data_IF_999538610204
#
_entry.id   IF_999538610204
#
_cell.length_a   1.000
_cell.length_b   1.000
_cell.length_c   1.000
_cell.angle_alpha   90.00
_cell.angle_beta   90.00
_cell.angle_gamma   90.00
#
_symmetry.space_group_name_H-M   'P 1'
#
loop_
_entity.id
_entity.type
_entity.pdbx_description
1 polymer ?
#
# COMPACT_ATOMS: atom_id res chain seq x y z
N UNK A 1 29.57 -14.38 -0.35
CA UNK A 1 28.77 -13.72 -1.38
C UNK A 1 28.14 -15.31 -2.58
N UNK A 2 27.06 -15.82 -2.12
CA UNK A 2 26.52 -16.83 -2.83
C UNK A 2 25.65 -17.24 -2.15
N UNK A 3 24.93 -16.31 -1.35
CA UNK A 3 23.58 -16.32 -0.75
C UNK A 3 22.43 -15.46 -0.90
N UNK A 4 22.79 -14.84 -2.07
CA UNK A 4 21.34 -13.73 -2.72
C UNK A 4 21.46 -14.63 -3.94
N UNK A 5 21.52 -15.84 -4.23
CA UNK A 5 20.51 -16.34 -5.14
C UNK A 5 19.21 -17.12 -5.25
N UNK A 6 19.07 -17.55 -4.28
CA UNK A 6 17.69 -18.25 -3.86
C UNK A 6 16.84 -17.20 -3.69
N UNK A 7 16.71 -15.79 -3.32
CA UNK A 7 15.55 -14.96 -2.82
C UNK A 7 15.17 -14.64 -4.25
N UNK A 8 15.33 -14.45 -5.47
CA UNK A 8 14.83 -14.09 -6.39
C UNK A 8 13.77 -15.42 -7.79
N UNK A 9 13.88 -16.92 -7.28
CA UNK A 9 13.95 -17.65 -8.13
C UNK A 9 12.04 -17.91 -7.98
N UNK A 10 11.55 -17.72 -6.31
CA UNK A 10 9.94 -17.48 -6.35
C UNK A 10 9.08 -16.03 -7.04
N UNK A 11 9.93 -15.11 -6.73
CA UNK A 11 9.20 -13.70 -7.16
C UNK A 11 9.42 -13.70 -8.80
N UNK A 12 10.26 -14.12 -9.73
CA UNK A 12 10.06 -14.43 -11.07
C UNK A 12 9.04 -14.66 -11.77
N UNK A 13 8.33 -15.56 -10.96
CA UNK A 13 6.85 -16.57 -11.54
C UNK A 13 5.55 -14.95 -11.29
N UNK A 14 5.98 -14.11 -10.38
CA UNK A 14 5.07 -13.24 -10.68
C UNK A 14 5.00 -12.07 -11.66
N UNK A 15 5.86 -12.02 -12.78
CA UNK A 15 6.28 -10.84 -13.49
C UNK A 15 7.20 -9.61 -12.79
N UNK A 16 7.17 -8.53 -13.38
CA UNK A 16 7.43 -7.45 -13.16
C UNK A 16 6.93 -6.59 -12.03
N UNK A 17 7.57 -6.43 -11.08
CA UNK A 17 7.03 -5.63 -10.01
C UNK A 17 6.99 -4.23 -10.04
N UNK A 18 5.34 -3.59 -10.01
CA UNK A 18 5.12 -2.60 -10.31
C UNK A 18 5.30 -1.76 -8.88
N UNK A 19 4.91 -1.93 -7.51
CA UNK A 19 5.58 -1.27 -6.79
C UNK A 19 5.60 -1.50 -5.69
N UNK A 20 6.22 -0.98 -4.48
CA UNK A 20 6.07 -1.59 -2.90
C UNK A 20 6.08 -0.56 -2.50
N UNK A 21 5.05 -1.01 -1.11
CA UNK A 21 4.39 0.18 -0.28
C UNK A 21 5.23 0.34 0.76
N UNK A 22 5.51 1.75 1.25
CA UNK A 22 5.92 1.67 2.49
C UNK A 22 5.72 0.57 3.97
N UNK A 23 6.32 0.71 5.04
CA UNK A 23 5.77 -0.52 5.51
C UNK A 23 5.08 -0.03 6.53
N UNK A 24 3.73 -0.92 7.07
CA UNK A 24 2.66 -1.05 7.68
C UNK A 24 2.98 -1.65 9.07
N UNK A 25 3.02 -1.23 10.16
CA UNK A 25 3.26 -1.69 11.34
C UNK A 25 2.19 -2.32 11.88
N UNK A 26 2.20 -3.67 12.67
CA UNK A 26 1.37 -4.68 13.11
C UNK A 26 1.50 -5.03 14.30
N UNK A 27 2.07 -4.45 14.86
CA UNK A 27 2.07 -4.94 16.15
C UNK A 27 2.93 -3.13 16.86
N UNK A 28 2.27 -2.80 18.03
CA UNK A 28 2.63 -1.26 18.90
C UNK A 28 4.15 -1.81 19.27
N UNK A 29 4.52 -0.38 19.42
CA UNK A 29 6.31 -0.48 19.99
C UNK A 29 6.76 -1.10 20.81
N UNK A 30 7.66 -1.94 21.11
CA UNK A 30 8.01 -2.44 22.56
C UNK A 30 7.28 -3.89 23.07
N UNK A 31 6.47 -4.31 21.52
CA UNK A 31 5.75 -5.31 22.62
C UNK A 31 6.79 -6.65 21.86
N UNK A 32 6.49 -7.51 22.26
CA UNK A 32 6.93 -9.10 22.22
C UNK A 32 7.34 -9.27 20.66
N UNK A 33 6.80 -8.97 20.00
CA UNK A 33 7.07 -9.13 18.77
C UNK A 33 6.73 -7.59 18.13
N UNK A 34 8.17 -7.27 17.15
CA UNK A 34 7.56 -6.30 16.39
C UNK A 34 7.62 -6.93 14.77
N UNK A 35 6.43 -6.35 14.38
CA UNK A 35 5.99 -7.11 13.12
C UNK A 35 5.39 -5.95 12.19
N UNK A 36 5.53 -6.03 10.68
CA UNK A 36 5.67 -4.88 9.64
C UNK A 36 5.40 -5.39 8.76
N UNK A 37 4.23 -5.00 7.75
CA UNK A 37 4.09 -5.74 6.53
C UNK A 37 4.23 -4.82 5.31
N UNK A 38 4.91 -5.00 4.67
CA UNK A 38 5.63 -4.39 2.86
C UNK A 38 4.54 -5.21 2.27
N UNK A 39 3.43 -4.49 1.09
CA UNK A 39 2.85 -4.88 -0.01
C UNK A 39 3.83 -4.93 -1.06
N UNK A 40 3.96 -5.82 -1.67
CA UNK A 40 4.03 -5.76 -3.30
C UNK A 40 3.41 -6.35 -4.36
N UNK A 41 3.25 -5.24 -5.32
CA UNK A 41 2.21 -5.12 -6.32
C UNK A 41 2.79 -5.21 -7.75
N UNK A 42 2.05 -6.70 -8.04
CA UNK A 42 2.39 -7.02 -9.36
C UNK A 42 1.14 -7.02 -10.44
N UNK A 43 1.00 -7.05 -11.31
CA UNK A 43 0.06 -6.75 -12.32
C UNK A 43 -1.41 -7.86 -11.97
N UNK A 44 -0.99 -8.92 -11.56
CA UNK A 44 -1.68 -10.02 -11.56
C UNK A 44 -1.75 -10.53 -10.14
N UNK A 45 -0.94 -10.18 -9.10
CA UNK A 45 -0.38 -10.25 -7.86
C UNK A 45 -0.34 -9.63 -6.82
N UNK A 46 -0.27 -9.71 -5.91
CA UNK A 46 0.14 -9.31 -4.46
C UNK A 46 0.86 -9.93 -3.31
N UNK A 47 1.98 -9.78 -2.84
CA UNK A 47 2.92 -10.11 -2.23
C UNK A 47 3.31 -9.21 -1.02
N UNK A 48 2.71 -10.13 0.52
CA UNK A 48 2.66 -9.54 1.53
C UNK A 48 3.96 -9.55 2.11
N UNK A 49 5.38 -9.17 2.24
CA UNK A 49 6.16 -9.36 3.39
C UNK A 49 6.12 -8.86 4.57
N UNK A 50 5.79 -10.17 5.48
CA UNK A 50 5.94 -9.74 6.91
C UNK A 50 7.49 -9.87 7.42
N UNK A 51 7.98 -8.39 7.90
CA UNK A 51 9.42 -8.71 8.30
C UNK A 51 8.89 -8.25 9.89
N UNK A 52 9.90 -9.95 10.94
CA UNK A 52 9.16 -10.13 12.08
C UNK A 52 10.25 -9.69 12.51
N UNK A 53 10.23 -9.60 14.19
CA UNK A 53 11.42 -9.66 15.13
C UNK A 53 11.07 -10.15 16.35
N UNK A 54 11.59 -11.22 17.09
CA UNK A 54 11.37 -11.54 18.01
C UNK A 54 12.38 -10.70 19.45
N UNK A 55 11.56 -10.33 20.32
CA UNK A 55 12.17 -8.92 21.35
C UNK A 55 12.40 -10.12 22.74
N UNK A 56 12.18 -10.98 22.71
CA UNK A 56 11.91 -11.99 23.94
C UNK A 56 13.69 -13.13 24.22
N UNK A 57 14.20 -12.67 24.74
CA UNK A 57 15.91 -13.06 25.01
C UNK A 57 15.58 -14.85 25.34
N UNK A 58 14.30 -15.04 26.04
CA UNK A 58 13.84 -16.26 26.71
C UNK A 58 13.30 -17.43 25.67
N UNK A 59 13.08 -16.80 24.33
CA UNK A 59 12.61 -17.20 23.63
C UNK A 59 13.36 -17.31 22.06
N UNK A 60 13.08 -18.77 21.51
CA UNK A 60 13.26 -18.93 19.86
C UNK A 60 12.02 -19.61 19.18
N UNK A 61 11.51 -18.79 18.35
CA UNK A 61 10.41 -18.97 17.74
C UNK A 61 10.90 -19.87 16.34
N UNK A 62 10.20 -21.12 15.47
CA UNK A 62 10.77 -21.97 14.84
C UNK A 62 9.20 -22.27 13.96
N UNK A 63 9.29 -21.76 12.77
CA UNK A 63 8.22 -22.36 11.76
C UNK A 63 7.31 -21.42 11.65
N UNK A 64 7.89 -20.10 11.66
CA UNK A 64 7.33 -19.28 11.86
C UNK A 64 6.27 -18.46 10.41
N UNK A 65 5.21 -18.25 10.03
CA UNK A 65 3.91 -18.23 9.49
C UNK A 65 2.95 -16.99 9.62
N UNK A 66 2.50 -16.74 8.69
CA UNK A 66 1.38 -15.53 8.87
C UNK A 66 0.35 -16.28 8.49
N UNK A 67 -0.88 -16.43 9.24
CA UNK A 67 -2.15 -16.67 8.62
C UNK A 67 -3.44 -15.62 8.22
N UNK A 68 -3.72 -15.36 6.89
CA UNK A 68 -3.97 -14.42 6.48
C UNK A 68 -5.53 -14.46 6.30
N UNK A 69 -6.64 -13.54 6.82
CA UNK A 69 -8.28 -13.96 6.55
C UNK A 69 -8.50 -12.38 5.95
N UNK A 70 -8.61 -13.20 4.61
CA UNK A 70 -8.96 -12.51 3.37
C UNK A 70 -11.04 -12.23 2.99
N UNK A 71 -11.35 -12.44 4.05
CA UNK A 71 -12.98 -12.69 4.38
C UNK A 71 -13.51 -11.17 3.81
N UNK A 72 -12.60 -10.21 4.01
CA UNK A 72 -13.16 -8.75 3.65
C UNK A 72 -12.22 -8.13 2.38
N UNK A 73 -11.76 -9.67 1.41
CA UNK A 73 -10.83 -9.16 0.18
C UNK A 73 -11.03 -10.11 -0.56
N UNK A 74 -12.56 -9.94 -1.17
CA UNK A 74 -13.09 -10.96 -1.74
C UNK A 74 -12.33 -11.59 -3.11
N UNK A 75 -11.92 -10.17 -3.86
CA UNK A 75 -11.08 -10.28 -5.39
C UNK A 75 -9.45 -11.22 -5.18
N UNK A 76 -9.06 -11.18 -4.13
CA UNK A 76 -7.51 -12.34 -3.22
C UNK A 76 -7.83 -13.57 -3.22
N UNK A 77 -7.28 -14.36 -4.07
CA UNK A 77 -7.24 -15.97 -3.47
C UNK A 77 -5.94 -16.36 -3.21
N UNK A 78 -5.36 -16.66 -2.15
CA UNK A 78 -4.05 -16.73 -1.64
C UNK A 78 -3.75 -18.41 -1.77
N UNK A 79 -2.62 -18.13 -2.90
CA UNK A 79 -1.70 -18.85 -3.23
C UNK A 79 -0.60 -19.79 -2.93
N UNK A 80 0.27 -19.08 -1.70
CA UNK A 80 1.39 -19.73 -1.45
C UNK A 80 1.66 -19.15 0.28
N UNK A 81 2.22 -19.39 1.12
CA UNK A 81 2.97 -18.74 1.93
C UNK A 81 4.27 -19.26 2.20
N UNK A 82 5.28 -18.91 2.69
CA UNK A 82 6.17 -19.39 2.88
C UNK A 82 6.56 -18.50 4.29
N UNK A 83 7.20 -20.17 5.01
CA UNK A 83 7.33 -19.92 6.37
C UNK A 83 8.66 -19.30 6.55
N UNK A 84 8.91 -18.73 8.10
CA UNK A 84 10.36 -18.55 8.30
C UNK A 84 11.12 -19.49 9.36
N UNK A 85 11.67 -20.63 8.97
CA UNK A 85 12.64 -21.53 10.09
C UNK A 85 12.61 -21.37 11.10
N UNK A 86 13.50 -20.17 11.59
CA UNK A 86 13.59 -20.24 12.48
C UNK A 86 13.95 -18.34 12.68
N UNK A 87 13.56 -17.80 14.16
CA UNK A 87 13.28 -16.27 14.28
C UNK A 87 14.06 -16.36 15.88
N UNK A 88 15.03 -16.20 16.22
CA UNK A 88 15.79 -15.76 17.28
C UNK A 88 15.41 -14.36 17.83
N UNK A 89 15.94 -14.24 19.44
CA UNK A 89 16.31 -12.71 19.91
C UNK A 89 17.00 -12.36 18.77
N UNK A 90 16.54 -10.69 18.75
CA UNK A 90 16.97 -9.66 18.20
C UNK A 90 17.76 -9.92 16.75
N UNK A 91 16.85 -11.36 16.16
CA UNK A 91 17.48 -11.24 14.67
C UNK A 91 16.11 -11.12 13.53
N UNK A 92 16.20 -10.47 13.13
CA UNK A 92 14.96 -9.70 11.77
C UNK A 92 14.97 -10.93 11.17
N UNK A 93 13.93 -11.31 10.89
CA UNK A 93 13.45 -12.25 9.79
C UNK A 93 11.93 -12.01 9.39
N UNK A 94 11.81 -12.86 7.59
CA UNK A 94 10.75 -12.44 7.11
C UNK A 94 9.88 -13.70 6.22
N UNK A 95 8.89 -13.49 6.11
CA UNK A 95 8.08 -14.65 6.10
C UNK A 95 7.18 -13.85 4.86
N UNK A 96 6.67 -14.48 4.11
CA UNK A 96 5.62 -14.07 2.58
C UNK A 96 4.46 -14.72 2.59
N UNK A 97 3.15 -14.14 2.12
CA UNK A 97 2.22 -15.05 2.05
C UNK A 97 1.59 -14.09 -0.03
N UNK A 98 1.25 -15.05 -0.85
CA UNK A 98 1.20 -14.84 -1.81
C UNK A 98 -0.50 -14.48 -2.35
N UNK A 99 -1.05 -13.68 -2.51
CA UNK A 99 -2.18 -13.93 -3.49
C UNK A 99 -2.45 -13.52 -4.99
N UNK A 100 -3.28 -14.11 -5.73
CA UNK A 100 -3.78 -13.71 -7.12
C UNK A 100 -5.05 -12.86 -6.80
N UNK A 101 -4.61 -11.81 -8.05
CA UNK A 101 -5.90 -11.22 -8.09
C UNK A 101 -6.48 -10.82 -9.59
N UNK A 102 -7.17 -10.33 -9.71
CA UNK A 102 -7.55 -9.74 -11.29
C UNK A 102 -6.46 -9.43 -12.32
N UNK A 103 -5.77 -9.69 -13.09
CA UNK A 103 -4.74 -8.79 -13.92
C UNK A 103 -5.36 -7.69 -14.10
N UNK A 104 -4.35 -6.48 -14.19
CA UNK A 104 -5.21 -5.11 -14.87
C UNK A 104 -5.36 -4.52 -14.31
N UNK A 105 -6.56 -4.52 -13.68
CA UNK A 105 -7.53 -4.06 -12.59
C UNK A 105 -6.84 -4.28 -10.97
N UNK A 106 -6.84 -2.69 -10.46
CA UNK A 106 -6.63 -3.01 -8.84
C UNK A 106 -8.12 -3.48 -8.18
N UNK A 107 -7.28 -4.17 -7.35
CA UNK A 107 -8.31 -4.54 -6.02
C UNK A 107 -7.87 -4.24 -4.68
N UNK A 108 -8.76 -4.20 -4.14
CA UNK A 108 -8.53 -3.76 -2.60
C UNK A 108 -9.61 -4.55 -1.40
N UNK A 109 -9.14 -4.41 -0.13
CA UNK A 109 -9.56 -5.32 0.73
C UNK A 109 -9.15 -5.02 1.91
N UNK A 110 -9.60 -6.00 3.39
CA UNK A 110 -8.85 -6.09 4.01
C UNK A 110 -8.54 -7.01 4.43
N UNK A 111 -7.16 -7.21 5.18
CA UNK A 111 -6.67 -8.52 5.69
C UNK A 111 -6.41 -7.98 7.17
N UNK A 112 -6.95 -9.38 8.00
CA UNK A 112 -6.34 -9.60 8.99
C UNK A 112 -5.29 -10.72 9.67
N UNK A 113 -4.82 -10.51 10.57
CA UNK A 113 -3.33 -11.43 10.43
C UNK A 113 -3.23 -11.93 11.73
N UNK A 114 -2.83 -13.26 11.57
CA UNK A 114 -2.25 -14.10 13.15
C UNK A 114 -0.70 -14.46 12.70
N UNK A 115 0.06 -14.27 13.64
CA UNK A 115 1.22 -14.63 13.55
C UNK A 115 1.63 -16.18 14.39
N UNK A 116 1.64 -17.35 13.44
CA UNK A 116 1.71 -18.68 14.41
C UNK A 116 3.08 -18.98 13.91
N UNK A 117 3.58 -20.13 15.54
CA UNK A 117 5.20 -20.13 15.35
C UNK A 117 5.17 -21.43 16.17
N UNK A 118 6.18 -22.48 16.82
CA UNK A 118 6.37 -22.87 17.81
C UNK A 118 7.25 -22.07 18.32
N UNK A 119 6.98 -21.76 19.84
CA UNK A 119 7.87 -21.31 20.81
C UNK A 119 8.60 -22.71 21.37
N UNK A 120 10.27 -21.98 21.57
CA UNK A 120 11.06 -22.76 22.40
C UNK A 120 11.42 -21.99 23.04
N UNK A 121 11.53 -22.40 24.70
CA UNK A 121 12.62 -21.86 26.09
C UNK A 121 13.87 -21.85 25.19
N UNK A 122 14.52 -20.72 25.94
CA UNK A 122 16.09 -20.06 25.69
C UNK A 122 16.78 -20.19 27.35
N UNK A 123 17.41 -21.12 27.99
CA UNK A 123 18.35 -21.19 28.84
C UNK A 123 19.43 -19.42 28.72
N UNK A 124 18.55 -18.67 29.66
CA UNK A 124 19.48 -17.51 29.95
C UNK A 124 21.27 -17.99 30.73
N UNK A 125 21.10 -19.05 31.30
CA UNK A 125 22.64 -19.40 31.31
C UNK A 125 23.83 -19.85 30.34
N UNK A 126 23.15 -20.63 29.74
CA UNK A 126 23.20 -21.40 28.38
C UNK A 126 23.20 -20.57 27.03
N UNK A 127 22.11 -20.09 26.63
CA UNK A 127 21.87 -19.89 25.66
C UNK A 127 21.33 -20.55 24.57
N UNK A 128 21.10 -22.07 25.23
CA UNK A 128 20.79 -23.16 24.08
C UNK A 128 19.35 -22.84 24.14
N UNK A 129 18.34 -23.34 23.18
CA UNK A 129 17.05 -23.38 23.35
C UNK A 129 16.60 -25.41 23.66
N UNK A 130 15.31 -25.58 24.17
CA UNK A 130 15.04 -26.89 24.43
C UNK A 130 14.54 -27.26 23.10
N UNK A 131 15.15 -28.95 22.90
CA UNK A 131 14.43 -29.11 21.72
C UNK A 131 13.28 -29.65 21.10
N UNK A 132 12.70 -29.43 21.84
CA UNK A 132 10.36 -29.65 22.12
C UNK A 132 10.18 -28.38 22.27
N UNK A 133 8.82 -27.83 21.77
CA UNK A 133 8.43 -26.38 21.24
C UNK A 133 6.72 -26.45 21.76
N UNK A 134 6.50 -25.63 21.69
CA UNK A 134 4.53 -25.64 21.91
C UNK A 134 4.40 -24.60 20.92
N UNK A 135 3.16 -25.40 20.10
CA UNK A 135 2.46 -24.43 19.32
C UNK A 135 1.76 -23.15 19.78
N UNK A 136 1.92 -21.87 19.33
CA UNK A 136 1.57 -20.67 20.00
C UNK A 136 1.06 -19.55 18.75
N UNK A 137 0.47 -18.74 18.93
CA UNK A 137 -0.63 -17.81 18.18
C UNK A 137 -0.50 -16.17 18.88
N UNK A 138 -0.19 -15.10 17.61
CA UNK A 138 -0.22 -13.74 18.39
C UNK A 138 -0.86 -13.12 17.02
N UNK A 139 -2.13 -12.43 17.70
CA UNK A 139 -2.97 -11.68 17.05
C UNK A 139 -2.14 -10.41 16.42
N UNK A 140 -2.52 -9.83 15.27
CA UNK A 140 -1.50 -8.60 14.64
C UNK A 140 -2.53 -7.88 14.19
N UNK A 141 -2.48 -6.42 14.51
CA UNK A 141 -3.25 -5.69 13.62
C UNK A 141 -3.64 -6.17 12.12
N UNK A 142 -4.76 -5.58 11.22
CA UNK A 142 -5.21 -5.17 10.45
C UNK A 142 -4.93 -4.76 9.46
N UNK A 143 -4.26 -4.70 8.25
CA UNK A 143 -4.04 -3.80 7.24
C UNK A 143 -5.06 -3.52 5.92
N UNK A 144 -5.02 -2.90 5.16
CA UNK A 144 -5.56 -2.75 3.62
C UNK A 144 -4.79 -2.68 2.71
N UNK A 145 -5.28 -3.52 1.58
CA UNK A 145 -4.58 -3.01 0.22
C UNK A 145 -5.67 -1.86 -0.02
N UNK A 146 -5.20 -0.65 -0.86
CA UNK A 146 -5.84 0.38 -0.96
C UNK A 146 -5.22 0.58 -2.54
N UNK A 147 -6.54 1.57 -3.43
CA UNK A 147 -6.24 1.78 -4.82
C UNK A 147 -5.27 2.74 -4.85
N UNK A 148 -4.38 3.26 -3.84
CA UNK A 148 -3.20 4.09 -3.60
C UNK A 148 -1.93 3.21 -4.15
N UNK A 149 -2.21 2.09 -3.60
CA UNK A 149 -1.39 1.27 -3.75
C UNK A 149 -1.02 0.60 -5.57
N UNK A 150 -1.85 0.94 -6.31
CA UNK A 150 -1.84 0.59 -7.63
C UNK A 150 -1.73 2.43 -8.74
N UNK A 151 -0.98 3.20 -7.56
CA UNK A 151 -0.73 4.48 -8.23
C UNK A 151 0.84 4.38 -8.02
N UNK A 152 1.73 4.60 -8.63
CA UNK A 152 3.20 5.40 -8.60
C UNK A 152 3.19 6.75 -9.11
N UNK A 153 3.75 7.43 -7.90
CA UNK A 153 3.86 8.64 -7.85
C UNK A 153 5.18 9.21 -8.36
N UNK A 154 5.15 9.91 -9.57
CA UNK A 154 6.12 10.28 -10.85
C UNK A 154 5.75 11.47 -11.38
N UNK A 155 6.70 12.48 -10.85
CA UNK A 155 6.45 13.89 -10.88
C UNK A 155 6.94 14.61 -12.49
N UNK A 156 5.95 15.22 -13.12
CA UNK A 156 6.30 15.57 -14.30
C UNK A 156 7.70 17.22 -14.33
N UNK A 157 8.09 17.57 -14.85
CA UNK A 157 8.85 18.81 -15.03
C UNK A 157 8.23 19.96 -15.50
N UNK A 158 7.29 19.91 -16.20
CA UNK A 158 6.30 21.32 -16.83
C UNK A 158 5.03 20.05 -16.89
N UNK A 159 3.66 20.33 -15.84
CA UNK A 159 2.65 19.68 -16.02
C UNK A 159 1.75 19.70 -17.75
N UNK A 160 2.13 21.54 -17.63
CA UNK A 160 0.97 21.73 -18.86
C UNK A 160 1.49 21.36 -20.18
N UNK A 161 2.96 21.21 -20.65
CA UNK A 161 3.53 20.63 -21.34
C UNK A 161 3.29 18.91 -21.96
N UNK A 162 3.47 17.93 -20.18
CA UNK A 162 2.80 16.66 -19.83
C UNK A 162 1.15 16.15 -20.38
N UNK A 163 0.30 17.64 -20.19
CA UNK A 163 -0.98 17.50 -20.13
C UNK A 163 -1.54 17.59 -21.69
N UNK A 164 -0.47 18.52 -22.20
CA UNK A 164 -1.00 19.07 -24.17
C UNK A 164 -0.58 17.24 -24.69
N UNK A 165 0.67 16.94 -24.20
CA UNK A 165 0.95 15.98 -24.82
C UNK A 165 0.13 14.33 -24.97
N UNK A 166 -0.86 14.50 -23.52
CA UNK A 166 -1.55 13.24 -23.80
C UNK A 166 -2.70 13.88 -24.97
N UNK A 167 -2.67 12.72 -25.06
CA UNK A 167 -4.82 12.74 -26.07
C UNK A 167 -5.91 13.44 -25.09
N UNK A 168 -6.47 14.24 -25.84
CA UNK A 168 -7.90 14.92 -24.76
C UNK A 168 -8.82 13.58 -24.74
N UNK A 169 -9.10 12.31 -26.25
CA UNK A 169 -9.87 11.50 -26.55
C UNK A 169 -10.57 10.66 -24.99
N UNK A 170 -9.49 10.78 -24.14
CA UNK A 170 -9.99 9.96 -22.94
C UNK A 170 -9.88 11.09 -21.60
N UNK A 171 -10.19 12.28 -21.91
CA UNK A 171 -10.53 12.95 -21.09
C UNK A 171 -11.66 13.07 -20.28
N UNK A 172 -11.74 13.04 -18.94
CA UNK A 172 -12.91 13.01 -18.17
C UNK A 172 -12.80 14.30 -16.98
N UNK A 173 -14.11 14.72 -17.22
CA UNK A 173 -14.51 15.96 -16.31
C UNK A 173 -15.55 15.89 -15.52
N UNK A 174 -15.70 15.93 -14.29
CA UNK A 174 -16.88 16.34 -13.30
C UNK A 174 -16.99 16.61 -12.19
N UNK A 175 -17.66 16.73 -10.96
CA UNK A 175 -17.42 17.82 -10.10
C UNK A 175 -18.30 17.13 -9.18
N UNK A 176 -17.57 17.07 -7.44
CA UNK A 176 -17.42 16.48 -6.42
C UNK A 176 -17.73 16.96 -5.43
N UNK A 177 -19.04 17.30 -4.64
CA UNK A 177 -18.90 17.66 -3.20
C UNK A 177 -17.93 16.73 -2.29
N UNK A 178 -17.49 17.59 -1.61
CA UNK A 178 -16.40 17.08 -0.56
C UNK A 178 -17.16 17.38 0.97
N UNK A 179 -18.33 18.15 0.91
CA UNK A 179 -18.85 17.94 2.18
C UNK A 179 -18.13 19.29 2.92
N UNK A 180 -18.52 19.65 4.50
CA UNK A 180 -18.23 20.41 4.71
C UNK A 180 -16.69 20.20 5.86
N UNK A 181 -15.37 20.93 5.27
CA UNK A 181 -14.28 21.11 6.02
C UNK A 181 -13.61 21.69 6.58
N UNK A 182 -12.33 21.40 7.45
CA UNK A 182 -12.18 22.83 8.35
C UNK A 182 -11.03 23.96 7.52
N UNK A 183 -10.73 23.13 6.38
CA UNK A 183 -9.48 24.03 5.19
C UNK A 183 -10.04 23.48 3.87
N UNK A 184 -9.05 23.96 3.03
CA UNK A 184 -9.09 24.06 1.44
C UNK A 184 -8.07 22.65 1.70
N UNK A 185 -6.79 22.97 2.20
CA UNK A 185 -5.81 22.69 2.77
C UNK A 185 -5.90 20.72 2.61
N UNK A 186 -7.27 20.56 4.14
CA UNK A 186 -7.26 19.31 4.41
C UNK A 186 -7.97 18.53 3.13
N UNK A 187 -8.44 19.44 2.59
CA UNK A 187 -9.30 18.41 1.02
C UNK A 187 -8.24 18.73 0.20
N UNK A 188 -7.39 19.22 -0.16
CA UNK A 188 -6.57 18.90 -1.01
C UNK A 188 -5.67 17.70 -0.79
N UNK A 189 -5.35 17.86 0.81
CA UNK A 189 -4.42 16.53 1.05
C UNK A 189 -5.21 15.25 1.27
N UNK A 190 -6.39 15.38 1.67
CA UNK A 190 -7.10 14.32 1.31
C UNK A 190 -7.38 13.71 -0.15
N UNK A 191 -7.55 14.24 -1.11
CA UNK A 191 -7.43 13.87 -2.35
C UNK A 191 -6.09 13.70 -3.05
N UNK A 192 -5.10 14.15 -2.53
CA UNK A 192 -3.63 14.09 -2.88
C UNK A 192 -3.56 12.53 -2.52
N UNK A 193 -3.76 12.22 -0.74
CA UNK A 193 -3.69 10.77 -0.37
C UNK A 193 -4.78 9.59 -0.84
N UNK A 194 -5.76 10.15 -1.27
CA UNK A 194 -6.39 9.01 -1.96
C UNK A 194 -6.29 8.36 -3.23
N UNK A 195 -5.63 9.48 -3.89
CA UNK A 195 -5.32 9.51 -5.04
C UNK A 195 -4.13 8.27 -5.29
N UNK A 196 -3.56 8.95 -4.55
CA UNK A 196 -1.71 8.70 -4.11
C UNK A 196 -0.89 9.08 -4.85
N UNK A 197 -1.47 9.97 -5.79
CA UNK A 197 -0.28 10.85 -7.30
C UNK A 197 0.32 11.41 -6.44
N UNK A 198 1.47 11.90 -7.22
CA UNK A 198 2.52 13.00 -6.92
C UNK A 198 2.23 14.28 -7.43
N UNK A 199 1.78 15.48 -6.16
CA UNK A 199 1.98 16.49 -6.63
C UNK A 199 2.86 17.48 -7.33
N UNK A 200 2.59 18.78 -8.40
CA UNK A 200 3.38 19.10 -9.39
C UNK A 200 3.68 20.33 -8.81
N UNK A 201 4.62 21.01 -9.17
CA UNK A 201 5.00 22.27 -8.96
C UNK A 201 4.81 23.19 -8.08
N UNK A 202 4.76 22.73 -6.91
CA UNK A 202 4.15 23.09 -5.65
C UNK A 202 2.75 23.60 -5.23
N UNK A 203 1.98 22.90 -5.82
CA UNK A 203 0.20 22.86 -6.09
C UNK A 203 -0.67 22.20 -4.74
N UNK A 204 0.39 21.61 -4.38
CA UNK A 204 0.13 21.38 -2.81
C UNK A 204 0.13 22.27 -1.94
N UNK A 205 0.92 23.11 -1.62
CA UNK A 205 0.61 24.18 -0.71
C UNK A 205 -0.87 25.44 -1.17
N UNK A 206 -1.15 25.03 -0.47
CA UNK A 206 -2.49 25.91 -0.17
C UNK A 206 -2.53 27.05 0.07
N UNK A 207 -2.70 28.32 -0.35
CA UNK A 207 -2.28 29.73 0.21
C UNK A 207 -3.72 29.70 1.44
N UNK A 208 -3.40 30.50 2.89
CA UNK A 208 -4.16 30.70 3.69
C UNK A 208 -5.04 31.67 3.44
N UNK A 209 -6.24 31.63 4.10
CA UNK A 209 -7.88 31.65 3.71
C UNK A 209 -8.18 32.08 2.39
N UNK A 210 -7.65 31.12 1.53
CA UNK A 210 -7.88 31.17 0.12
C UNK A 210 -9.17 30.66 -0.20
N UNK A 211 -10.35 31.20 -0.87
CA UNK A 211 -11.24 30.64 -1.45
C UNK A 211 -11.70 29.21 -2.70
N UNK A 212 -10.24 29.20 -3.26
CA UNK A 212 -10.57 28.23 -4.24
C UNK A 212 -9.15 28.01 -4.45
N UNK A 213 -8.60 26.45 -5.10
CA UNK A 213 -7.17 26.01 -5.22
C UNK A 213 -6.96 25.38 -6.31
N UNK A 214 -6.07 25.39 -6.97
CA UNK A 214 -5.77 24.29 -7.90
C UNK A 214 -4.76 23.14 -7.59
N UNK A 215 -4.79 22.10 -7.80
CA UNK A 215 -3.74 21.00 -7.44
C UNK A 215 -3.81 20.28 -8.77
N UNK A 216 -2.23 20.19 -9.18
CA UNK A 216 -1.78 19.68 -10.30
C UNK A 216 -1.21 18.31 -10.09
N UNK A 217 -1.83 17.22 -10.20
CA UNK A 217 -1.06 15.30 -9.80
C UNK A 217 -0.94 14.70 -10.97
N UNK A 218 0.19 13.61 -10.50
CA UNK A 218 0.67 13.33 -12.18
C UNK A 218 1.46 11.75 -11.47
N UNK A 219 0.74 10.75 -12.18
CA UNK A 219 1.35 9.30 -12.05
C UNK A 219 1.26 8.41 -12.83
N UNK A 220 1.50 7.15 -12.28
CA UNK A 220 1.34 5.83 -13.63
C UNK A 220 0.52 4.88 -12.97
N UNK A 221 -0.58 4.72 -13.30
CA UNK A 221 -1.54 3.55 -13.30
C UNK A 221 -0.40 1.99 -12.78
N UNK A 222 -1.40 1.00 -12.48
CA UNK A 222 -0.78 -0.35 -12.57
C UNK A 222 -1.19 -0.52 -14.68
N UNK A 223 -0.36 -1.75 -14.82
CA UNK A 223 -0.45 -1.62 -16.65
C UNK A 223 0.63 -0.50 -17.53
N UNK A 224 1.17 -0.01 -16.19
CA UNK A 224 2.30 1.32 -16.94
C UNK A 224 1.08 2.64 -17.86
N UNK A 225 0.19 2.73 -17.64
CA UNK A 225 -0.35 3.86 -17.93
C UNK A 225 -0.43 5.33 -17.13
N UNK A 226 0.34 5.96 -18.38
CA UNK A 226 0.95 7.56 -17.57
C UNK A 226 -0.87 8.26 -17.30
N UNK A 227 -1.08 8.98 -16.17
CA UNK A 227 -2.52 9.49 -16.16
C UNK A 227 -1.93 10.78 -14.89
N UNK A 228 -2.85 12.09 -15.57
CA UNK A 228 -2.54 13.46 -15.14
C UNK A 228 -3.87 13.71 -14.95
N UNK A 229 -4.04 14.44 -13.52
CA UNK A 229 -5.01 14.91 -12.92
C UNK A 229 -4.77 16.66 -12.41
N UNK A 230 -6.22 17.63 -12.98
CA UNK A 230 -6.12 18.70 -12.60
C UNK A 230 -7.54 18.45 -11.33
N UNK A 231 -7.08 19.24 -10.40
CA UNK A 231 -8.21 19.55 -9.33
C UNK A 231 -8.36 20.75 -9.31
N UNK A 232 -9.26 21.39 -9.11
CA UNK A 232 -9.87 22.66 -8.83
C UNK A 232 -10.88 23.17 -8.18
N UNK A 233 -10.70 22.95 -6.66
CA UNK A 233 -11.06 23.41 -5.62
C UNK A 233 -11.78 24.53 -5.35
N UNK A 234 -13.11 24.68 -4.99
CA UNK A 234 -13.94 26.11 -4.12
C UNK A 234 -14.45 25.81 -3.15
N UNK A 235 -14.77 26.74 -2.26
CA UNK A 235 -15.20 26.65 -0.68
C UNK A 235 -16.42 27.84 -0.35
N UNK A 236 -17.41 27.53 -0.38
CA UNK A 236 -18.55 28.78 -0.01
C UNK A 236 -18.23 29.11 1.71
N UNK A 237 -19.36 29.58 1.84
CA UNK A 237 -19.76 30.72 3.05
C UNK A 237 -19.75 29.86 3.73
N UNK A 238 -20.66 28.96 3.95
CA UNK A 238 -20.83 27.53 4.73
C UNK A 238 -19.63 26.51 4.74
N UNK A 239 -18.41 26.67 4.26
CA UNK A 239 -17.20 25.64 4.73
C UNK A 239 -17.72 24.68 3.52
N UNK A 240 -18.25 24.66 2.67
CA UNK A 240 -18.57 23.53 2.10
C UNK A 240 -17.98 23.60 0.77
N UNK A 241 -17.01 22.48 0.88
CA UNK A 241 -16.08 22.13 0.25
C UNK A 241 -16.59 21.54 -1.30
N UNK A 242 -16.64 21.76 -2.49
CA UNK A 242 -16.70 21.68 -3.61
C UNK A 242 -15.08 20.99 -4.87
N UNK A 243 -15.39 20.07 -5.97
CA UNK A 243 -13.81 20.10 -6.55
C UNK A 243 -14.65 19.41 -7.81
N UNK A 244 -13.65 20.57 -8.95
CA UNK A 244 -13.77 19.85 -10.31
C UNK A 244 -12.83 19.04 -10.67
N UNK A 245 -12.98 17.80 -10.86
CA UNK A 245 -11.97 16.60 -11.18
C UNK A 245 -12.02 16.45 -12.76
N UNK A 246 -10.40 16.87 -13.20
CA UNK A 246 -10.17 16.64 -14.83
C UNK A 246 -9.18 15.42 -14.98
N UNK A 247 -9.00 14.33 -15.27
CA UNK A 247 -8.58 13.06 -15.58
C UNK A 247 -8.21 13.28 -17.03
N UNK A 248 -6.82 13.14 -17.51
CA UNK A 248 -6.29 12.43 -18.61
C UNK A 248 -5.44 11.70 -18.98
N UNK A 249 -5.89 10.48 -19.42
CA UNK A 249 -5.05 9.38 -19.85
C UNK A 249 -4.85 8.33 -21.04
N UNK A 250 -4.23 7.92 -21.12
CA UNK A 250 -4.09 6.62 -22.61
C UNK A 250 -5.10 5.95 -22.62
N UNK A 251 -5.64 5.89 -21.85
CA UNK A 251 -6.80 4.71 -21.57
C UNK A 251 -7.69 5.15 -20.99
N UNK A 252 -9.05 5.27 -21.65
CA UNK A 252 -10.72 5.34 -20.98
C UNK A 252 -10.69 4.71 -19.33
N UNK A 253 -10.91 3.36 -19.69
CA UNK A 253 -11.05 2.79 -18.24
C UNK A 253 -9.89 3.34 -16.81
N UNK A 254 -8.66 3.38 -16.96
CA UNK A 254 -7.91 4.62 -16.16
C UNK A 254 -8.29 5.83 -15.98
N UNK A 255 -9.00 6.70 -16.83
CA UNK A 255 -9.64 7.95 -16.90
C UNK A 255 -10.80 7.59 -15.72
N UNK A 256 -12.04 6.47 -15.94
CA UNK A 256 -12.85 5.98 -15.02
C UNK A 256 -12.74 5.81 -14.02
N UNK A 257 -11.41 4.91 -13.64
CA UNK A 257 -11.15 4.51 -12.83
C UNK A 257 -10.62 5.39 -11.33
N UNK A 258 -10.33 6.69 -12.25
CA UNK A 258 -9.79 7.69 -11.08
C UNK A 258 -10.70 8.36 -10.48
N UNK A 259 -11.93 8.39 -11.46
CA UNK A 259 -13.07 9.39 -11.29
C UNK A 259 -13.59 8.24 -9.96
N UNK A 260 -13.72 6.89 -9.76
CA UNK A 260 -14.44 6.25 -9.25
C UNK A 260 -13.91 6.29 -8.41
N UNK A 261 -12.61 6.30 -7.68
CA UNK A 261 -11.78 6.89 -6.06
C UNK A 261 -12.64 7.78 -5.66
N UNK A 262 -13.30 8.83 -6.18
CA UNK A 262 -13.44 9.90 -5.59
C UNK A 262 -14.85 10.05 -5.45
N UNK A 263 -15.73 8.55 -5.77
CA UNK A 263 -17.41 9.02 -5.63
C UNK A 263 -17.94 7.89 -4.84
N UNK A 264 -16.59 6.94 -4.38
CA UNK A 264 -17.12 6.02 -3.20
C UNK A 264 -16.65 7.06 -1.74
#
# INVERSE_FOLDING_TARGET
MKSYSYQSQSFQLFGQLFKSSAPVELTEAETEYAVNVVKHIFDKYVVFQYNCTNTIPEQLLENVTIVVDASEAEEFEELATKPLKSLPYDTPGQTFVAFEKPEGVPSIGKFSNVLRFIVKEVDPSTGEAEEDGVEDEYQLEEFEVVASDYMLKVGVSNFRNAWESLSPDFERVDEYGLGPRESLKEAVNTVINLLGMQPCEGTEVVAANSRSHTCLLSGVYIGNVKVLVRLSFGVDSAKEVAMKLAVRSEDELVSDAIHELVAN
#
